data_IF_505916157205
#
_entry.id   IF_505916157205
#
_cell.length_a   1.000
_cell.length_b   1.000
_cell.length_c   1.000
_cell.angle_alpha   90.00
_cell.angle_beta   90.00
_cell.angle_gamma   90.00
#
_symmetry.space_group_name_H-M   'P 1'
#
loop_
_entity.id
_entity.type
_entity.pdbx_description
1 polymer ?
#
# COMPACT_ATOMS: atom_id res chain seq x y z
N UNK A 1 -14.85 -46.47 29.23
CA UNK A 1 -14.91 -46.75 27.65
C UNK A 1 -14.22 -45.69 27.84
N UNK A 2 -12.87 -45.21 28.01
CA UNK A 2 -12.36 -43.94 27.11
C UNK A 2 -11.30 -43.99 26.25
N UNK A 3 -11.92 -42.73 25.11
CA UNK A 3 -11.94 -42.95 23.74
C UNK A 3 -9.97 -42.39 23.49
N UNK A 4 -9.33 -43.53 23.18
CA UNK A 4 -7.99 -43.54 22.59
C UNK A 4 -8.01 -42.31 21.53
N UNK A 5 -7.10 -40.77 21.88
CA UNK A 5 -6.97 -40.25 20.51
C UNK A 5 -6.01 -40.35 19.92
N UNK A 6 -5.81 -39.67 18.35
CA UNK A 6 -4.87 -39.94 17.41
C UNK A 6 -3.52 -39.77 17.65
N UNK A 7 -2.95 -38.64 18.31
CA UNK A 7 -1.96 -38.15 18.26
C UNK A 7 -0.57 -38.89 19.50
N UNK A 8 -0.87 -40.11 18.75
CA UNK A 8 0.59 -40.77 19.57
C UNK A 8 1.38 -41.68 17.94
N UNK A 9 2.41 -40.74 17.89
CA UNK A 9 3.94 -40.93 17.39
C UNK A 9 4.56 -39.87 17.22
N UNK A 10 4.97 -39.23 18.38
CA UNK A 10 6.04 -38.68 18.49
C UNK A 10 7.05 -38.92 19.96
N UNK A 11 7.15 -39.73 19.82
CA UNK A 11 8.33 -40.49 21.19
C UNK A 11 9.75 -40.01 20.99
N UNK A 12 9.90 -38.74 21.31
CA UNK A 12 11.79 -38.34 21.41
C UNK A 12 12.18 -39.75 22.79
N UNK A 13 12.38 -40.43 22.34
CA UNK A 13 13.82 -41.58 23.69
C UNK A 13 14.68 -40.63 24.01
N UNK A 14 14.87 -39.89 25.33
CA UNK A 14 15.69 -39.56 26.34
C UNK A 14 17.02 -40.38 26.59
N UNK A 15 17.78 -41.00 26.18
CA UNK A 15 18.79 -42.26 26.89
C UNK A 15 20.00 -41.61 26.64
N UNK A 16 20.29 -41.32 27.82
CA UNK A 16 21.86 -41.25 28.67
C UNK A 16 22.83 -42.23 28.73
N UNK A 17 23.60 -41.98 27.60
CA UNK A 17 24.71 -43.10 27.30
C UNK A 17 25.83 -42.81 26.71
N UNK A 18 27.10 -41.98 26.87
CA UNK A 18 28.63 -42.55 26.36
C UNK A 18 29.09 -41.99 25.49
N UNK A 19 29.74 -41.61 25.15
CA UNK A 19 30.88 -40.87 23.89
C UNK A 19 31.48 -42.64 23.28
N UNK A 20 31.71 -42.29 22.21
CA UNK A 20 32.70 -42.60 21.10
C UNK A 20 32.18 -42.69 19.77
N UNK A 21 33.37 -42.11 19.27
CA UNK A 21 33.12 -42.06 17.42
C UNK A 21 32.91 -41.56 16.36
N UNK A 22 32.94 -40.74 15.74
CA UNK A 22 32.17 -39.63 14.66
C UNK A 22 32.99 -40.46 13.42
N UNK A 23 32.14 -41.50 13.16
CA UNK A 23 31.49 -41.70 11.47
C UNK A 23 30.48 -41.50 10.91
N UNK A 24 30.29 -40.29 9.74
CA UNK A 24 29.15 -40.65 8.88
C UNK A 24 28.07 -40.04 9.15
N UNK A 25 27.52 -38.85 8.71
CA UNK A 25 26.20 -38.41 9.08
C UNK A 25 25.19 -39.20 7.84
N UNK A 26 24.72 -39.99 8.22
CA UNK A 26 23.91 -40.89 7.34
C UNK A 26 21.96 -39.66 7.77
N UNK A 27 21.49 -39.40 7.06
CA UNK A 27 20.71 -38.96 7.35
C UNK A 27 19.30 -39.75 7.66
N UNK A 28 18.64 -39.01 8.92
CA UNK A 28 17.33 -40.28 9.31
C UNK A 28 16.62 -40.46 8.03
N UNK A 29 15.91 -41.53 7.89
CA UNK A 29 14.72 -41.20 7.04
C UNK A 29 13.89 -40.32 7.27
N UNK A 30 13.11 -39.11 6.88
CA UNK A 30 12.01 -38.59 6.61
C UNK A 30 11.30 -39.08 5.85
N UNK A 31 9.87 -39.05 6.83
CA UNK A 31 8.79 -39.06 7.10
C UNK A 31 7.95 -39.40 5.38
N UNK A 32 7.93 -40.63 5.07
CA UNK A 32 7.43 -40.84 3.70
C UNK A 32 6.16 -39.72 3.06
N UNK A 33 6.27 -39.79 2.21
CA UNK A 33 5.03 -38.54 1.71
C UNK A 33 3.79 -38.64 1.40
N UNK A 34 3.85 -39.80 1.12
CA UNK A 34 2.19 -40.26 1.03
C UNK A 34 1.65 -40.40 2.99
N UNK A 35 2.23 -40.69 3.55
CA UNK A 35 2.27 -40.96 4.80
C UNK A 35 1.80 -39.75 5.80
N UNK A 36 2.66 -38.70 5.44
CA UNK A 36 2.74 -37.66 6.06
C UNK A 36 1.58 -36.84 5.31
N UNK A 37 1.28 -36.88 4.26
CA UNK A 37 -0.41 -36.02 3.71
C UNK A 37 -1.27 -37.00 4.79
N UNK A 38 -1.64 -38.00 4.27
CA UNK A 38 -2.58 -38.75 5.27
C UNK A 38 -2.66 -38.00 6.73
N UNK A 39 -1.30 -38.20 7.75
CA UNK A 39 -1.56 -38.00 8.72
C UNK A 39 -1.95 -36.20 8.62
N UNK A 40 -1.01 -35.64 7.74
CA UNK A 40 -1.73 -34.43 7.78
C UNK A 40 -3.05 -33.93 7.66
N UNK A 41 -3.83 -34.81 6.75
CA UNK A 41 -5.01 -34.35 6.41
C UNK A 41 -6.27 -35.02 7.46
N UNK A 42 -6.11 -35.90 8.03
CA UNK A 42 -6.22 -36.25 9.68
C UNK A 42 -6.53 -35.61 10.33
N UNK A 43 -5.59 -34.89 10.88
CA UNK A 43 -5.43 -33.40 11.12
C UNK A 43 -5.97 -32.32 11.27
N UNK A 44 -5.93 -32.37 9.78
CA UNK A 44 -7.37 -30.87 9.08
C UNK A 44 -8.69 -31.37 9.86
N UNK A 45 -8.64 -32.57 9.69
CA UNK A 45 -9.98 -32.79 9.65
C UNK A 45 -10.54 -32.62 11.29
N UNK A 46 -10.03 -32.92 11.98
CA UNK A 46 -10.25 -32.27 13.58
C UNK A 46 -10.03 -31.34 13.51
N UNK A 47 -8.67 -30.57 13.26
CA UNK A 47 -8.73 -29.17 13.55
C UNK A 47 -9.80 -28.28 13.08
N UNK A 48 -10.23 -28.18 11.56
CA UNK A 48 -11.36 -27.69 11.06
C UNK A 48 -12.59 -28.03 11.71
N UNK A 49 -13.21 -28.93 12.37
CA UNK A 49 -14.49 -29.32 13.25
C UNK A 49 -14.26 -28.49 14.95
N UNK A 50 -13.00 -28.14 15.00
CA UNK A 50 -12.50 -28.00 16.53
C UNK A 50 -12.80 -26.19 16.80
N UNK A 51 -14.07 -25.78 17.42
CA UNK A 51 -14.12 -24.51 17.31
C UNK A 51 -12.95 -23.91 18.71
N UNK A 52 -13.09 -22.55 18.60
CA UNK A 52 -11.48 -21.71 19.56
C UNK A 52 -11.79 -22.08 20.87
N UNK A 53 -11.14 -22.06 21.01
CA UNK A 53 -10.81 -21.97 23.09
C UNK A 53 -11.19 -23.59 22.88
N UNK A 54 -11.49 -24.56 22.20
CA UNK A 54 -11.44 -25.89 22.94
C UNK A 54 -10.34 -27.26 21.90
N UNK A 55 -9.48 -26.21 22.23
CA UNK A 55 -8.22 -27.29 21.15
C UNK A 55 -7.47 -27.55 22.14
N UNK A 56 -6.89 -27.15 23.57
CA UNK A 56 -6.28 -27.85 24.62
C UNK A 56 -5.63 -28.86 23.92
N UNK A 57 -6.07 -30.14 23.92
CA UNK A 57 -5.17 -31.33 23.59
C UNK A 57 -4.94 -31.41 22.36
N UNK A 58 -5.26 -30.45 21.33
CA UNK A 58 -4.43 -30.47 19.74
C UNK A 58 -3.07 -29.83 19.90
N UNK A 59 -2.59 -29.16 20.82
CA UNK A 59 -1.32 -28.21 21.06
C UNK A 59 -0.35 -28.71 20.46
N UNK A 60 -0.27 -30.07 20.73
CA UNK A 60 0.73 -30.96 20.54
C UNK A 60 0.89 -31.05 18.63
N UNK A 61 -0.51 -31.54 17.82
CA UNK A 61 -0.69 -31.99 16.57
C UNK A 61 -0.25 -30.59 16.06
N UNK A 62 -0.43 -29.00 16.61
CA UNK A 62 -0.09 -28.18 15.80
C UNK A 62 1.08 -27.57 16.01
N UNK A 63 1.97 -28.10 17.18
CA UNK A 63 3.67 -27.76 17.08
C UNK A 63 3.87 -28.91 15.93
N UNK A 64 3.69 -30.22 16.28
CA UNK A 64 3.78 -31.48 15.50
C UNK A 64 3.72 -30.75 13.69
N UNK A 65 2.68 -29.90 13.52
CA UNK A 65 2.66 -29.35 12.20
C UNK A 65 3.62 -28.23 11.60
N UNK A 66 4.01 -27.95 12.59
CA UNK A 66 4.75 -26.70 12.43
C UNK A 66 6.49 -27.25 12.76
N UNK A 67 6.64 -28.69 12.59
CA UNK A 67 8.28 -29.18 12.67
C UNK A 67 8.51 -28.76 11.61
N UNK A 68 9.98 -28.43 11.71
CA UNK A 68 10.81 -28.02 10.49
C UNK A 68 10.83 -29.08 9.61
N UNK A 69 10.87 -30.29 9.58
CA UNK A 69 10.54 -31.54 8.80
C UNK A 69 9.56 -31.88 8.06
N UNK A 70 8.26 -31.04 8.05
CA UNK A 70 7.46 -30.84 7.95
C UNK A 70 6.95 -29.65 6.80
N UNK A 71 7.54 -28.81 7.60
CA UNK A 71 7.41 -27.11 7.00
C UNK A 71 8.68 -26.94 6.17
N UNK A 72 9.39 -27.66 6.48
CA UNK A 72 10.55 -27.85 4.44
C UNK A 72 10.72 -29.03 3.93
N UNK A 73 10.00 -29.80 4.42
CA UNK A 73 9.18 -31.11 3.14
C UNK A 73 9.89 -30.98 1.82
N UNK A 74 10.36 -31.52 1.16
CA UNK A 74 10.56 -31.93 -0.28
C UNK A 74 9.82 -31.78 -1.18
N UNK A 75 8.91 -32.28 -0.73
CA UNK A 75 7.22 -32.52 -1.32
C UNK A 75 6.65 -31.36 -1.23
N UNK A 76 5.82 -30.90 -2.18
CA UNK A 76 5.35 -29.57 -2.30
C UNK A 76 3.19 -29.87 -1.19
N UNK A 77 3.57 -30.93 -1.70
CA UNK A 77 2.08 -31.55 -1.05
C UNK A 77 2.10 -31.34 0.17
N UNK A 78 2.98 -32.38 1.03
CA UNK A 78 3.18 -31.95 2.42
C UNK A 78 3.30 -30.68 3.25
N UNK A 79 3.72 -29.68 2.37
CA UNK A 79 4.19 -28.24 3.36
C UNK A 79 2.47 -27.87 2.78
N UNK A 80 1.85 -27.72 1.46
CA UNK A 80 0.52 -27.65 1.47
C UNK A 80 -0.19 -27.85 2.74
N UNK A 81 -0.54 -29.23 3.03
CA UNK A 81 -1.51 -29.59 4.44
C UNK A 81 -0.66 -29.28 5.19
N UNK A 82 0.56 -29.18 5.84
CA UNK A 82 1.09 -28.15 6.61
C UNK A 82 0.58 -26.88 7.13
N UNK A 83 0.66 -26.33 6.02
CA UNK A 83 0.47 -24.98 6.13
C UNK A 83 -1.56 -25.09 6.27
N UNK A 84 -2.27 -25.74 5.83
CA UNK A 84 -3.36 -25.52 6.17
C UNK A 84 -3.74 -26.03 7.49
N UNK A 85 -3.57 -26.97 7.96
CA UNK A 85 -3.20 -27.32 9.45
C UNK A 85 -2.99 -25.93 10.42
N UNK A 86 -1.68 -25.54 9.81
CA UNK A 86 -1.46 -24.45 10.97
C UNK A 86 -2.33 -23.27 10.96
N UNK A 87 -2.82 -23.11 9.70
CA UNK A 87 -3.76 -21.67 9.53
C UNK A 87 -5.05 -22.38 10.33
N UNK A 88 -5.43 -23.17 10.30
CA UNK A 88 -6.61 -23.86 11.74
C UNK A 88 -6.15 -23.69 13.04
N UNK A 89 -4.57 -24.57 13.25
CA UNK A 89 -4.08 -23.93 14.96
C UNK A 89 -4.48 -22.36 15.29
N UNK A 90 -3.67 -21.60 14.56
CA UNK A 90 -4.08 -20.11 14.50
C UNK A 90 -5.29 -19.72 14.86
N UNK A 91 -6.84 -20.73 14.03
CA UNK A 91 -7.73 -19.69 14.42
C UNK A 91 -8.48 -20.15 15.76
N UNK A 92 -7.81 -21.40 16.16
CA UNK A 92 -8.09 -21.76 17.11
C UNK A 92 -7.89 -21.77 18.85
N UNK A 93 -6.41 -21.58 18.73
CA UNK A 93 -5.56 -21.24 19.50
C UNK A 93 -5.40 -19.26 19.99
N UNK A 94 -6.19 -18.66 18.49
CA UNK A 94 -6.30 -17.13 19.37
C UNK A 94 -6.98 -16.69 20.62
N UNK A 95 -6.15 -15.85 21.35
CA UNK A 95 -5.21 -14.62 20.05
C UNK A 95 -3.75 -15.17 20.27
N UNK A 96 -3.66 -16.52 21.39
CA UNK A 96 -2.02 -16.86 21.31
C UNK A 96 -1.97 -18.02 21.25
N UNK A 97 -1.27 -18.26 19.72
CA UNK A 97 -1.07 -19.68 19.35
C UNK A 97 0.21 -20.56 20.28
N UNK A 98 -0.37 -21.97 20.22
CA UNK A 98 0.52 -22.72 21.04
C UNK A 98 1.84 -22.85 19.78
N UNK A 99 2.38 -22.07 19.34
CA UNK A 99 3.68 -21.74 18.54
C UNK A 99 4.75 -21.13 19.46
N UNK A 100 6.03 -21.74 19.51
CA UNK A 100 7.20 -20.89 19.59
C UNK A 100 7.27 -19.73 18.91
N UNK A 101 8.49 -18.62 18.63
CA UNK A 101 8.73 -17.67 17.94
C UNK A 101 9.52 -18.36 16.65
N UNK A 102 9.61 -19.16 17.05
CA UNK A 102 10.76 -20.07 15.73
C UNK A 102 9.94 -20.51 14.85
N UNK A 103 9.08 -21.44 15.62
CA UNK A 103 7.58 -21.99 14.99
C UNK A 103 6.95 -21.53 14.25
N UNK A 104 6.51 -20.61 14.74
CA UNK A 104 5.52 -18.86 14.28
C UNK A 104 6.38 -18.33 13.15
N UNK A 105 7.45 -18.13 12.95
CA UNK A 105 8.48 -17.80 12.21
C UNK A 105 8.14 -18.25 11.07
N UNK A 106 8.68 -19.96 10.58
CA UNK A 106 8.97 -21.03 9.95
C UNK A 106 7.26 -21.24 9.58
N UNK A 107 6.66 -21.06 10.03
CA UNK A 107 5.01 -21.04 9.87
C UNK A 107 4.17 -19.97 8.61
N UNK A 108 5.08 -18.67 9.02
CA UNK A 108 5.10 -17.35 8.42
C UNK A 108 5.88 -17.22 7.10
N UNK A 109 6.66 -18.29 7.24
CA UNK A 109 7.56 -18.19 5.90
C UNK A 109 7.25 -19.08 4.94
N UNK A 110 6.42 -20.85 5.29
CA UNK A 110 5.77 -21.42 4.44
C UNK A 110 4.32 -20.96 4.13
N UNK A 111 3.69 -19.99 4.60
CA UNK A 111 2.62 -19.46 4.13
C UNK A 111 2.72 -18.59 2.92
N UNK A 112 3.81 -17.81 3.23
CA UNK A 112 3.84 -16.87 2.00
C UNK A 112 4.84 -17.74 0.97
N UNK A 113 5.22 -18.85 1.08
CA UNK A 113 5.58 -19.93 -0.12
C UNK A 113 4.52 -20.08 -0.30
N UNK A 114 3.44 -20.90 0.05
CA UNK A 114 2.34 -21.15 -1.11
C UNK A 114 1.55 -20.33 -1.25
N UNK A 115 1.48 -19.38 -0.58
CA UNK A 115 0.96 -18.34 -1.44
C UNK A 115 1.55 -17.41 -2.53
N UNK A 116 2.68 -17.98 -2.91
CA UNK A 116 3.19 -17.05 -4.03
C UNK A 116 2.96 -17.92 -5.68
N UNK A 117 2.13 -18.97 -5.08
CA UNK A 117 1.51 -19.28 -6.22
C UNK A 117 -0.04 -18.74 -7.08
N UNK A 118 -0.29 -17.55 -6.24
CA UNK A 118 -1.39 -16.29 -6.41
C UNK A 118 -0.80 -15.88 -7.83
N UNK A 119 0.50 -16.37 -8.11
CA UNK A 119 1.13 -15.08 -8.79
C UNK A 119 0.34 -16.00 -10.38
N UNK A 120 0.36 -16.69 -10.52
CA UNK A 120 -0.01 -18.03 -11.76
C UNK A 120 -1.50 -18.35 -11.49
N UNK A 121 -2.72 -17.84 -11.87
CA UNK A 121 -4.16 -18.01 -11.82
C UNK A 121 -4.33 -19.19 -12.94
N UNK A 122 -3.42 -19.96 -13.58
CA UNK A 122 -3.38 -20.80 -14.87
C UNK A 122 -3.02 -22.51 -13.98
N UNK A 123 -1.90 -21.95 -12.68
CA UNK A 123 -1.83 -23.15 -11.73
C UNK A 123 -2.82 -24.05 -11.14
N UNK A 124 -2.29 -25.35 -10.97
CA UNK A 124 -3.63 -25.82 -10.16
C UNK A 124 -3.23 -25.78 -8.86
N UNK A 125 -2.43 -25.65 -8.30
CA UNK A 125 -1.97 -24.89 -6.47
C UNK A 125 -2.50 -23.59 -6.58
N UNK A 126 -3.11 -22.96 -7.77
CA UNK A 126 -3.79 -21.28 -7.67
C UNK A 126 -4.72 -21.44 -6.39
N UNK A 127 -5.76 -22.63 -6.53
CA UNK A 127 -6.93 -22.56 -5.79
C UNK A 127 -6.61 -23.33 -4.57
N UNK A 128 -5.69 -23.56 -4.08
CA UNK A 128 -5.02 -23.82 -2.90
C UNK A 128 -4.54 -22.48 -2.34
N UNK A 129 -3.58 -22.03 -2.71
CA UNK A 129 -3.31 -20.78 -2.32
C UNK A 129 -4.47 -19.38 -2.03
N UNK A 130 -5.59 -19.11 -2.41
CA UNK A 130 -6.65 -18.50 -2.55
C UNK A 130 -7.47 -19.02 -1.40
N UNK A 131 -7.62 -20.39 -1.38
CA UNK A 131 -8.30 -20.68 -0.08
C UNK A 131 -7.98 -20.79 0.80
N UNK A 132 -6.42 -20.78 1.20
CA UNK A 132 -5.60 -20.56 1.70
C UNK A 132 -5.68 -18.95 2.47
N UNK A 133 -5.55 -18.55 1.66
CA UNK A 133 -5.22 -16.55 1.65
C UNK A 133 -6.94 -16.34 2.53
N UNK A 134 -7.55 -17.03 1.95
CA UNK A 134 -8.75 -16.58 2.57
C UNK A 134 -9.04 -16.69 3.96
N UNK A 135 -8.64 -18.16 4.63
CA UNK A 135 -8.46 -18.76 5.72
C UNK A 135 -7.24 -17.26 6.66
N UNK A 136 -6.36 -17.46 6.05
CA UNK A 136 -5.03 -16.37 6.98
C UNK A 136 -5.91 -15.04 7.09
N UNK A 137 -6.52 -14.42 6.01
CA UNK A 137 -7.29 -12.86 6.25
C UNK A 137 -8.25 -13.35 7.24
N UNK A 138 -9.15 -14.07 7.73
CA UNK A 138 -10.36 -14.52 8.23
C UNK A 138 -9.69 -14.05 9.80
N UNK A 139 -8.62 -15.25 10.18
CA UNK A 139 -7.94 -14.96 11.59
C UNK A 139 -6.72 -14.18 11.57
N UNK A 140 -6.39 -13.22 10.72
CA UNK A 140 -5.40 -12.11 10.68
C UNK A 140 -4.06 -12.55 10.79
N UNK A 141 -3.84 -13.83 10.24
CA UNK A 141 -2.73 -14.64 10.87
C UNK A 141 -1.20 -13.29 10.31
N UNK A 142 -1.15 -12.56 9.33
CA UNK A 142 -0.30 -11.77 9.48
C UNK A 142 0.07 -10.73 10.35
N UNK A 143 -0.86 -10.34 11.07
CA UNK A 143 -0.75 -9.60 12.30
C UNK A 143 0.76 -10.28 13.47
N UNK A 144 0.54 -11.65 13.55
CA UNK A 144 1.55 -12.44 14.00
C UNK A 144 2.87 -11.79 13.86
N UNK A 145 3.21 -11.57 12.36
CA UNK A 145 4.79 -11.18 11.88
C UNK A 145 5.37 -9.66 13.43
N UNK A 146 4.70 -8.95 13.44
CA UNK A 146 5.35 -8.67 14.64
C UNK A 146 5.83 -9.17 15.84
N UNK A 147 5.58 -10.36 15.86
CA UNK A 147 5.69 -11.40 17.24
C UNK A 147 7.64 -11.89 16.88
N UNK A 148 7.73 -11.28 15.50
CA UNK A 148 8.93 -12.23 15.44
C UNK A 148 9.80 -11.06 15.28
N UNK A 149 11.49 -11.12 15.58
CA UNK A 149 12.41 -10.87 15.57
C UNK A 149 12.83 -10.08 13.99
N UNK A 150 12.85 -10.72 13.10
CA UNK A 150 13.11 -10.24 12.01
C UNK A 150 11.57 -10.09 10.72
N UNK A 151 10.54 -9.45 11.39
CA UNK A 151 9.35 -8.97 11.03
C UNK A 151 9.34 -8.13 10.11
N UNK A 152 10.34 -7.07 9.98
CA UNK A 152 10.56 -6.39 8.66
C UNK A 152 11.35 -6.87 7.58
N UNK A 153 12.10 -8.40 7.02
CA UNK A 153 12.31 -8.76 6.43
C UNK A 153 10.98 -9.82 5.77
N UNK A 154 10.02 -10.12 6.70
CA UNK A 154 8.50 -10.86 6.23
C UNK A 154 8.12 -10.36 5.82
N UNK A 155 7.67 -8.61 6.47
CA UNK A 155 6.93 -8.05 5.60
C UNK A 155 7.28 -7.34 4.60
N UNK A 156 8.27 -7.50 4.27
CA UNK A 156 9.03 -7.09 2.81
C UNK A 156 8.95 -8.19 1.55
N UNK A 157 8.69 -9.71 2.65
CA UNK A 157 8.48 -10.46 1.72
C UNK A 157 7.18 -11.06 1.48
N UNK A 158 6.12 -10.49 2.09
CA UNK A 158 4.80 -10.73 2.39
C UNK A 158 4.20 -9.46 1.25
N UNK A 159 5.00 -8.09 1.15
CA UNK A 159 4.45 -7.56 0.12
C UNK A 159 4.79 -7.63 -1.11
N UNK A 160 6.15 -8.29 -1.50
CA UNK A 160 6.44 -8.91 -2.12
C UNK A 160 5.44 -9.92 -3.23
N UNK A 161 5.26 -10.89 -2.30
CA UNK A 161 4.00 -11.93 -2.97
C UNK A 161 2.82 -11.52 -2.83
N UNK A 162 2.25 -10.83 -2.18
CA UNK A 162 0.71 -10.00 -2.21
C UNK A 162 0.85 -9.11 -3.81
N UNK A 163 2.05 -8.34 -4.17
CA UNK A 163 2.27 -7.35 -5.19
C UNK A 163 2.83 -8.25 -6.73
N UNK A 164 3.20 -9.47 -6.29
CA UNK A 164 3.59 -10.82 -7.53
C UNK A 164 2.09 -11.21 -8.05
N UNK A 165 1.30 -11.40 -6.79
CA UNK A 165 -0.76 -12.05 -7.02
C UNK A 165 -1.35 -10.78 -7.55
N UNK A 166 -1.20 -9.63 -7.34
CA UNK A 166 -1.61 -9.12 -7.62
C UNK A 166 -1.39 -8.23 -9.44
N UNK A 167 -0.32 -8.37 -9.51
CA UNK A 167 -0.02 -8.33 -11.53
C UNK A 167 -0.63 -9.16 -12.51
N UNK A 168 -0.98 -10.24 -11.72
CA UNK A 168 -1.49 -11.69 -12.48
C UNK A 168 -3.14 -11.44 -12.16
N UNK A 169 -3.69 -10.58 -11.13
CA UNK A 169 -4.61 -10.57 -11.05
C UNK A 169 -5.65 -10.37 -12.29
N UNK A 170 -6.97 -10.41 -12.19
CA UNK A 170 -7.86 -9.13 -13.37
C UNK A 170 -8.73 -8.73 -12.25
N UNK A 171 -8.72 -8.76 -11.25
CA UNK A 171 -9.55 -7.98 -9.76
C UNK A 171 -10.72 -8.69 -9.13
N UNK A 172 -11.10 -7.94 -8.77
CA UNK A 172 -12.10 -9.05 -7.68
C UNK A 172 -11.76 -9.34 -6.19
N UNK A 173 -12.31 -10.58 -5.99
CA UNK A 173 -12.35 -11.04 -4.69
C UNK A 173 -10.30 -11.19 -4.09
N UNK A 174 -10.05 -11.23 -4.83
CA UNK A 174 -8.43 -11.09 -4.49
C UNK A 174 -7.72 -10.27 -4.40
N UNK A 175 -7.62 -9.15 -5.19
CA UNK A 175 -7.43 -7.98 -4.89
C UNK A 175 -7.91 -7.55 -3.78
N UNK A 176 -9.38 -7.41 -3.13
CA UNK A 176 -9.93 -7.21 -1.85
C UNK A 176 -9.04 -7.86 -0.40
N UNK A 177 -8.87 -9.24 -0.81
CA UNK A 177 -8.28 -9.89 0.22
C UNK A 177 -6.93 -9.30 0.53
N UNK A 178 -5.90 -9.01 -0.78
CA UNK A 178 -4.62 -8.62 -0.71
C UNK A 178 -4.49 -6.94 0.24
N UNK A 179 -5.77 -6.25 -0.54
CA UNK A 179 -5.48 -5.17 0.09
C UNK A 179 -5.87 -5.15 1.50
N UNK A 180 -6.83 -6.19 2.25
CA UNK A 180 -6.89 -6.18 3.55
C UNK A 180 -5.93 -6.45 4.33
N UNK A 181 -5.10 -7.60 4.07
CA UNK A 181 -3.95 -7.84 4.66
C UNK A 181 -2.74 -7.28 4.43
N UNK A 182 -2.28 -6.18 3.49
CA UNK A 182 -1.52 -5.21 3.00
C UNK A 182 -1.31 -3.83 3.73
N UNK A 183 -2.85 -3.68 3.81
CA UNK A 183 -3.51 -2.54 4.61
C UNK A 183 -3.22 -3.02 6.26
N UNK A 184 -3.91 -3.99 6.78
CA UNK A 184 -3.71 -4.49 7.89
C UNK A 184 -2.04 -4.20 8.42
N UNK A 185 -1.57 -5.17 8.03
CA UNK A 185 -0.13 -5.09 7.73
C UNK A 185 0.84 -3.47 8.43
N UNK A 186 0.48 -2.62 7.40
CA UNK A 186 1.41 -1.60 6.59
C UNK A 186 1.12 -0.78 8.10
N UNK A 187 -0.53 -0.57 8.39
CA UNK A 187 -1.46 -0.03 9.37
C UNK A 187 -1.07 0.18 10.59
N UNK A 188 -0.40 -1.38 10.82
CA UNK A 188 -0.23 -1.21 12.58
C UNK A 188 1.21 -1.75 12.48
N UNK A 189 2.05 -1.29 11.32
CA UNK A 189 3.69 -1.24 11.57
C UNK A 189 4.25 -0.28 12.36
N UNK A 190 4.99 -0.11 13.24
CA UNK A 190 5.47 1.54 13.76
C UNK A 190 6.03 2.02 13.13
N UNK A 191 6.98 1.45 12.21
CA UNK A 191 7.80 1.96 10.75
C UNK A 191 7.91 0.47 9.99
N UNK A 192 7.50 1.43 8.90
CA UNK A 192 8.00 0.67 7.17
C UNK A 192 8.89 0.85 7.10
N UNK A 193 9.40 -0.22 6.40
CA UNK A 193 11.21 -0.18 5.98
C UNK A 193 10.72 0.37 4.77
N UNK A 194 12.15 1.25 4.22
CA UNK A 194 12.29 1.48 3.21
C UNK A 194 12.69 1.03 1.66
N UNK A 195 12.61 -0.36 2.07
CA UNK A 195 12.46 -1.54 0.70
C UNK A 195 11.02 -1.70 0.12
N UNK A 196 10.52 -1.79 1.15
CA UNK A 196 9.12 -2.00 1.27
C UNK A 196 8.13 -0.42 0.65
N UNK A 197 8.22 0.40 1.05
CA UNK A 197 8.16 1.67 0.61
C UNK A 197 8.32 1.85 -0.86
N UNK A 198 9.44 1.51 -0.83
CA UNK A 198 10.24 1.66 -2.33
C UNK A 198 9.17 0.65 -3.39
N UNK A 199 9.27 -0.37 -3.00
CA UNK A 199 8.18 -1.41 -3.67
C UNK A 199 6.92 -0.69 -4.00
N UNK A 200 6.15 -0.45 -3.01
CA UNK A 200 5.47 -0.02 -3.10
C UNK A 200 4.99 1.67 -4.15
N UNK A 201 6.14 2.39 -3.87
CA UNK A 201 5.81 3.38 -5.03
C UNK A 201 6.63 3.16 -6.32
N UNK A 202 6.96 1.92 -6.85
CA UNK A 202 7.67 1.33 -7.28
C UNK A 202 6.32 0.98 -8.67
N UNK A 203 5.45 0.72 -8.33
CA UNK A 203 4.31 0.21 -8.90
C UNK A 203 3.18 1.82 -9.18
N UNK A 204 3.66 2.62 -8.68
CA UNK A 204 3.20 3.77 -8.95
C UNK A 204 3.78 4.78 -10.30
N UNK A 205 5.03 3.82 -10.13
CA UNK A 205 6.01 4.16 -11.52
C UNK A 205 4.97 4.75 -13.07
N UNK A 206 5.03 6.17 -13.72
CA UNK A 206 4.87 6.03 -15.58
C UNK A 206 4.30 4.64 -16.14
N UNK A 207 5.31 3.50 -15.97
CA UNK A 207 5.66 2.43 -16.57
C UNK A 207 4.59 1.47 -16.11
N UNK A 208 4.22 1.17 -14.97
CA UNK A 208 3.45 0.44 -13.94
C UNK A 208 2.47 1.11 -13.65
N UNK A 209 1.72 2.02 -13.28
CA UNK A 209 0.82 2.45 -12.89
C UNK A 209 -0.69 2.21 -13.67
N UNK A 210 -0.56 1.27 -14.79
CA UNK A 210 -2.36 1.43 -15.40
C UNK A 210 -2.11 -0.26 -15.03
N UNK A 211 -1.34 -1.20 -14.04
CA UNK A 211 -1.71 -2.50 -13.58
C UNK A 211 -2.82 -2.34 -12.45
N UNK A 212 -3.54 -3.82 -12.55
CA UNK A 212 -3.96 -4.51 -10.90
C UNK A 212 -3.01 -3.89 -9.86
N UNK A 213 -1.70 -4.08 -9.98
CA UNK A 213 -1.07 -3.87 -8.74
C UNK A 213 -0.98 -2.69 -8.32
N UNK A 214 -1.09 -1.38 -9.34
CA UNK A 214 -0.71 0.01 -9.37
C UNK A 214 -2.11 0.15 -8.76
N UNK A 215 -3.42 -0.31 -9.14
CA UNK A 215 -4.21 0.17 -8.19
C UNK A 215 -4.63 -0.35 -6.43
N UNK A 216 -4.05 -1.43 -6.78
CA UNK A 216 -4.35 -2.14 -5.54
C UNK A 216 -3.21 -1.35 -4.17
N UNK A 217 -2.35 -0.88 -4.73
CA UNK A 217 -1.34 -0.18 -4.03
C UNK A 217 -2.12 0.94 -3.90
N UNK A 218 -3.03 1.88 -4.89
CA UNK A 218 -3.53 3.03 -4.65
C UNK A 218 -4.28 3.17 -3.67
N UNK A 219 -4.80 1.83 -3.46
CA UNK A 219 -5.86 1.58 -2.47
C UNK A 219 -5.68 1.33 -1.04
N UNK A 220 -4.67 0.43 -0.82
CA UNK A 220 -3.46 0.17 0.52
C UNK A 220 -3.33 1.71 1.28
N UNK A 221 -2.69 2.47 0.22
CA UNK A 221 -1.89 4.27 0.61
C UNK A 221 -3.02 4.90 0.88
N UNK A 222 -4.10 4.55 0.13
CA UNK A 222 -5.25 5.18 0.62
C UNK A 222 -6.35 4.86 1.94
N UNK A 223 -5.66 3.56 2.06
CA UNK A 223 -6.28 3.16 3.46
C UNK A 223 -5.39 3.65 4.93
N UNK A 224 -3.52 3.92 3.91
CA UNK A 224 -2.88 3.82 5.76
C UNK A 224 -3.12 5.99 5.52
N UNK A 225 -2.98 6.14 5.12
CA UNK A 225 -3.42 7.73 5.16
C UNK A 225 -4.00 8.36 6.51
N UNK A 226 -4.63 7.24 6.85
CA UNK A 226 -5.64 7.98 8.11
C UNK A 226 -4.37 6.86 9.86
N UNK A 227 -3.76 5.77 9.15
CA UNK A 227 -2.18 5.39 10.22
C UNK A 227 -1.30 5.97 10.60
N UNK A 228 -0.41 5.37 11.63
CA UNK A 228 0.87 5.70 12.03
C UNK A 228 1.80 5.72 10.87
N UNK A 229 1.62 5.13 9.84
CA UNK A 229 2.35 4.42 8.55
C UNK A 229 2.54 5.85 7.94
N UNK A 230 1.31 6.38 7.76
CA UNK A 230 1.09 7.54 7.16
C UNK A 230 3.21 8.59 7.15
N UNK A 231 3.57 8.45 8.30
CA UNK A 231 4.57 9.33 8.78
C UNK A 231 6.09 8.69 8.18
N UNK A 232 6.02 7.45 8.00
CA UNK A 232 7.20 6.74 7.18
C UNK A 232 7.24 7.44 5.76
N UNK A 233 5.78 7.07 5.24
CA UNK A 233 5.83 7.74 3.61
C UNK A 233 6.38 8.96 3.68
N UNK A 234 5.68 9.90 4.54
CA UNK A 234 6.12 11.24 4.53
C UNK A 234 8.33 11.41 4.27
N UNK A 235 8.34 10.89 5.37
CA UNK A 235 9.59 10.54 5.81
C UNK A 235 10.76 9.53 4.36
N UNK A 236 10.38 8.91 4.14
CA UNK A 236 10.76 8.65 3.04
C UNK A 236 10.81 8.64 1.39
N UNK A 237 8.89 9.66 1.27
CA UNK A 237 9.29 10.67 -0.06
C UNK A 237 10.22 11.89 0.04
N UNK A 238 10.16 12.15 1.53
CA UNK A 238 10.67 13.95 1.85
C UNK A 238 12.34 13.50 1.18
N UNK A 239 13.02 12.37 2.11
CA UNK A 239 14.44 11.80 2.36
C UNK A 239 14.62 11.42 0.55
N UNK A 240 13.94 10.84 -0.21
CA UNK A 240 14.01 10.63 -1.46
C UNK A 240 14.35 11.72 -2.48
N UNK A 241 13.71 12.80 -2.05
CA UNK A 241 13.26 14.12 -3.16
C UNK A 241 14.91 15.28 -2.13
N UNK A 242 14.79 15.34 -1.06
CA UNK A 242 15.59 16.22 -0.85
C UNK A 242 17.12 15.67 0.62
N UNK A 243 17.16 14.45 0.79
CA UNK A 243 18.70 14.17 1.32
C UNK A 243 19.33 13.81 0.26
N UNK A 244 20.45 13.81 0.17
CA UNK A 244 21.45 13.17 -0.32
C UNK A 244 22.20 12.14 0.07
N UNK A 245 22.18 11.31 -0.60
CA UNK A 245 22.78 9.35 -0.49
C UNK A 245 23.65 9.70 0.17
N UNK A 246 23.73 9.00 1.59
CA UNK A 246 25.16 8.91 2.22
C UNK A 246 26.23 8.11 1.33
N UNK A 247 27.21 8.39 1.02
CA UNK A 247 28.46 8.59 0.16
C UNK A 247 28.32 9.41 -0.85
N UNK A 248 27.52 10.40 -1.40
CA UNK A 248 28.15 11.10 -2.37
C UNK A 248 28.89 12.49 -2.10
N UNK A 249 30.45 12.64 -1.99
CA UNK A 249 31.54 13.06 -1.59
C UNK A 249 31.16 14.36 -2.19
N UNK A 250 30.55 15.49 -1.83
CA UNK A 250 31.36 16.65 -2.14
C UNK A 250 31.28 17.03 -3.90
N UNK A 251 30.78 16.90 -4.93
CA UNK A 251 30.66 17.12 -6.12
C UNK A 251 28.76 17.98 -6.77
N UNK A 252 28.90 18.84 -6.29
CA UNK A 252 27.58 20.16 -6.06
C UNK A 252 28.04 20.15 -7.65
N UNK A 253 27.74 20.27 -8.64
CA UNK A 253 27.42 20.49 -9.82
C UNK A 253 27.41 19.35 -11.28
N UNK A 254 27.52 17.97 -11.08
CA UNK A 254 27.09 17.01 -12.25
C UNK A 254 26.18 16.19 -11.78
N UNK A 255 24.95 16.86 -12.05
CA UNK A 255 23.71 15.45 -12.32
C UNK A 255 23.62 14.84 -13.78
N UNK A 256 24.25 13.56 -13.12
CA UNK A 256 24.05 12.65 -14.46
C UNK A 256 22.29 12.36 -14.85
N UNK A 257 22.57 12.10 -16.44
CA UNK A 257 21.07 11.78 -17.21
C UNK A 257 20.16 10.97 -16.36
N UNK A 258 20.73 9.90 -15.57
CA UNK A 258 20.00 8.98 -14.58
C UNK A 258 19.68 9.64 -13.16
N UNK A 259 20.05 10.62 -12.83
CA UNK A 259 19.58 11.11 -11.82
C UNK A 259 18.47 12.11 -12.03
N UNK A 260 18.59 12.37 -12.89
CA UNK A 260 17.08 13.76 -13.72
C UNK A 260 15.92 12.99 -13.60
N UNK A 261 16.07 11.80 -14.05
CA UNK A 261 15.24 10.85 -14.64
C UNK A 261 14.75 9.91 -13.38
N UNK A 262 15.61 9.83 -12.21
CA UNK A 262 14.84 9.48 -10.69
C UNK A 262 14.36 11.05 -10.46
N UNK A 263 14.58 12.26 -10.61
CA UNK A 263 14.11 12.89 -9.97
C UNK A 263 12.46 13.36 -10.88
N UNK A 264 12.44 13.43 -11.62
CA UNK A 264 11.23 13.35 -12.15
C UNK A 264 10.14 12.00 -12.08
N UNK A 265 10.91 10.84 -11.82
CA UNK A 265 10.12 9.58 -11.11
C UNK A 265 9.40 10.05 -9.88
N UNK A 266 10.55 10.83 -8.98
CA UNK A 266 9.57 11.09 -7.54
C UNK A 266 8.93 11.94 -7.76
N UNK A 267 8.89 13.22 -8.41
CA UNK A 267 7.77 14.03 -8.66
C UNK A 267 6.39 13.44 -9.30
N UNK A 268 6.71 12.56 -10.52
CA UNK A 268 5.04 11.53 -10.71
C UNK A 268 4.86 10.86 -9.20
N UNK A 269 5.52 10.08 -8.72
CA UNK A 269 5.11 9.41 -7.39
C UNK A 269 4.52 10.53 -6.46
N UNK A 270 5.14 11.56 -6.15
CA UNK A 270 4.70 12.76 -4.86
C UNK A 270 3.07 12.93 -5.86
N UNK A 271 2.70 13.18 -6.99
CA UNK A 271 2.00 13.93 -7.97
C UNK A 271 0.68 12.42 -7.56
N UNK A 272 1.03 11.09 -8.00
CA UNK A 272 0.61 10.15 -7.54
C UNK A 272 -0.25 10.04 -6.04
N UNK A 273 0.49 10.29 -4.83
CA UNK A 273 0.30 9.97 -3.24
C UNK A 273 -0.53 10.56 -3.42
N UNK A 274 -0.41 12.23 -4.06
CA UNK A 274 -1.30 13.76 -3.57
C UNK A 274 -2.65 13.22 -3.80
N UNK A 275 -3.18 12.77 -5.40
CA UNK A 275 -4.12 12.28 -6.04
C UNK A 275 -4.91 11.29 -5.14
N UNK A 276 -3.88 10.80 -4.26
CA UNK A 276 -4.46 8.89 -3.40
C UNK A 276 -4.78 10.02 -2.16
N UNK A 277 -4.36 10.95 -1.59
CA UNK A 277 -4.39 11.37 -0.11
C UNK A 277 -3.14 12.59 -0.04
N UNK A 278 -3.37 13.64 0.18
CA UNK A 278 -2.67 15.18 0.62
C UNK A 278 -1.60 14.63 1.99
N UNK A 279 -2.87 13.68 2.83
CA UNK A 279 -1.77 13.77 3.96
C UNK A 279 -0.45 12.64 3.80
N UNK A 280 -0.33 11.64 2.57
CA UNK A 280 0.66 11.41 2.06
C UNK A 280 2.10 11.93 1.68
N UNK A 281 1.46 12.99 1.49
CA UNK A 281 2.99 14.30 0.84
C UNK A 281 2.47 15.68 1.74
N UNK A 282 2.29 15.37 2.67
CA UNK A 282 1.96 16.53 3.95
C UNK A 282 3.58 16.96 3.97
N UNK A 283 4.39 16.40 4.26
CA UNK A 283 6.17 16.96 4.68
C UNK A 283 6.84 17.22 3.22
N UNK A 284 6.33 17.48 2.09
CA UNK A 284 6.89 17.23 0.81
C UNK A 284 6.16 19.00 0.65
N UNK A 285 5.14 19.37 0.79
CA UNK A 285 4.47 20.33 0.32
C UNK A 285 4.82 21.79 0.63
N UNK A 286 5.81 22.04 1.56
CA UNK A 286 6.21 23.14 2.12
C UNK A 286 7.64 23.20 1.62
N UNK A 287 8.18 21.95 1.54
CA UNK A 287 9.50 22.11 0.31
C UNK A 287 9.93 22.58 -1.30
N UNK A 288 8.69 21.90 -1.61
CA UNK A 288 7.48 22.50 -2.86
C UNK A 288 7.80 24.09 -2.83
N UNK A 289 6.99 24.79 -1.77
CA UNK A 289 7.11 26.09 -1.97
C UNK A 289 8.35 26.71 -2.47
N UNK A 290 9.50 26.04 -1.27
CA UNK A 290 11.23 26.42 -1.53
C UNK A 290 11.49 26.32 -2.85
N UNK A 291 11.15 25.14 -3.21
CA UNK A 291 11.66 24.65 -4.28
C UNK A 291 11.07 25.77 -5.97
N UNK A 292 9.82 26.04 -5.82
CA UNK A 292 9.50 27.10 -6.54
C UNK A 292 10.21 28.46 -6.85
N UNK A 293 11.12 28.61 -5.76
CA UNK A 293 12.17 29.61 -6.03
C UNK A 293 13.71 28.80 -5.54
N UNK A 294 13.77 28.11 -6.32
CA UNK A 294 15.13 27.32 -6.07
C UNK A 294 16.45 28.06 -6.98
N UNK A 295 17.28 28.18 -6.70
CA UNK A 295 18.40 28.90 -7.93
C UNK A 295 18.66 28.14 -9.13
N UNK A 296 18.26 26.59 -8.93
CA UNK A 296 18.21 25.93 -10.49
C UNK A 296 16.96 25.79 -11.26
N UNK A 297 17.14 26.41 -11.83
CA UNK A 297 16.00 26.66 -13.21
C UNK A 297 15.11 25.08 -13.47
N UNK A 298 16.03 24.40 -13.80
CA UNK A 298 15.42 22.72 -14.24
C UNK A 298 14.77 22.43 -12.93
N UNK A 299 15.06 22.80 -11.49
CA UNK A 299 14.38 22.08 -10.68
C UNK A 299 13.14 23.17 -10.63
N UNK A 300 12.98 24.32 -10.40
CA UNK A 300 12.24 25.33 -10.77
C UNK A 300 11.22 25.42 -11.05
N UNK A 301 11.88 24.59 -12.80
CA UNK A 301 10.45 24.35 -13.94
C UNK A 301 9.81 22.94 -13.65
N UNK A 302 10.46 22.18 -13.09
CA UNK A 302 9.55 20.52 -12.84
C UNK A 302 8.75 20.83 -11.20
N UNK A 303 9.19 21.72 -10.34
CA UNK A 303 8.18 21.64 -9.37
C UNK A 303 7.07 22.92 -9.71
N UNK A 304 7.06 23.70 -11.11
CA UNK A 304 5.98 24.18 -11.11
C UNK A 304 5.66 23.55 -11.87
N UNK A 305 5.53 23.03 -13.27
CA UNK A 305 4.80 21.84 -13.53
C UNK A 305 3.92 20.91 -12.41
N UNK A 306 4.51 20.07 -11.31
CA UNK A 306 3.90 18.95 -10.67
C UNK A 306 3.04 20.38 -9.36
N UNK A 307 2.96 21.68 -8.92
CA UNK A 307 2.52 22.36 -8.28
C UNK A 307 1.18 22.74 -9.34
N UNK A 308 1.82 22.98 -10.60
CA UNK A 308 -0.06 23.73 -10.88
C UNK A 308 -0.74 22.63 -11.78
N UNK A 309 0.01 21.57 -12.00
CA UNK A 309 -1.23 20.16 -11.86
C UNK A 309 -1.58 19.51 -10.27
N UNK A 310 -0.96 20.02 -9.16
CA UNK A 310 -1.62 19.42 -8.00
C UNK A 310 -3.02 20.85 -7.43
N UNK A 311 -2.28 22.12 -8.18
CA UNK A 311 -3.63 22.83 -7.54
C UNK A 311 -5.10 22.97 -8.39
N UNK A 312 -4.62 22.29 -10.09
CA UNK A 312 -5.98 21.92 -10.71
C UNK A 312 -6.03 20.66 -10.63
N UNK A 313 -6.16 19.97 -9.93
CA UNK A 313 -6.60 18.38 -9.74
C UNK A 313 -7.84 19.15 -8.81
N UNK A 314 -8.89 18.23 -10.04
CA UNK A 314 -9.99 18.08 -9.10
C UNK A 314 -10.66 16.64 -8.88
N UNK A 315 -10.57 16.44 -7.41
CA UNK A 315 -10.84 14.85 -7.03
C UNK A 315 -12.26 14.05 -7.65
N UNK A 316 -12.10 13.30 -8.42
CA UNK A 316 -13.57 12.81 -8.42
C UNK A 316 -14.71 12.84 -7.49
N UNK A 317 -15.90 13.12 -8.09
CA UNK A 317 -17.37 13.25 -7.25
C UNK A 317 -17.63 12.09 -7.09
N UNK A 318 -17.05 11.11 -6.19
CA UNK A 318 -17.66 9.49 -5.75
C UNK A 318 -18.39 10.06 -4.39
N UNK A 319 -19.79 9.64 -4.28
CA UNK A 319 -20.47 9.67 -2.78
C UNK A 319 -20.00 9.34 -1.72
N UNK A 320 -19.22 7.90 -1.96
CA UNK A 320 -18.57 7.46 -0.61
C UNK A 320 -17.03 8.66 -0.65
N UNK A 321 -16.17 8.76 -1.19
CA UNK A 321 -15.51 9.64 -1.07
C UNK A 321 -15.44 11.05 0.14
N UNK A 322 -14.93 10.88 0.74
CA UNK A 322 -14.38 12.22 1.75
C UNK A 322 -14.18 12.96 1.34
N UNK A 323 -14.82 14.07 1.52
CA UNK A 323 -14.68 15.75 0.53
C UNK A 323 -13.46 15.98 1.35
N UNK A 324 -12.80 15.80 -0.06
CA UNK A 324 -11.09 17.31 0.45
C UNK A 324 -11.28 18.43 -0.40
N UNK A 325 -11.03 19.25 0.70
CA UNK A 325 -11.02 20.65 0.31
C UNK A 325 -9.63 21.00 -0.96
N UNK A 326 -9.65 21.67 -1.80
CA UNK A 326 -8.60 22.21 -2.88
C UNK A 326 -7.72 22.47 -2.02
N UNK A 327 -6.50 22.01 -3.22
CA UNK A 327 -5.43 22.41 -2.19
C UNK A 327 -4.94 23.97 -2.11
N UNK A 328 -5.78 24.85 -2.91
CA UNK A 328 -5.46 26.49 -3.32
C UNK A 328 -6.08 26.46 -2.15
N UNK A 329 -7.40 26.14 -1.34
CA UNK A 329 -7.75 26.31 0.08
C UNK A 329 -7.02 26.09 1.77
N UNK A 330 -6.30 25.20 1.26
CA UNK A 330 -5.48 24.41 2.74
C UNK A 330 -3.84 25.02 2.40
N UNK A 331 -3.23 25.45 1.15
CA UNK A 331 -2.22 25.99 0.97
C UNK A 331 -2.43 27.24 -0.33
N UNK A 332 -2.46 28.13 0.07
CA UNK A 332 -3.05 29.45 -0.40
C UNK A 332 -1.74 29.96 -0.94
N UNK A 333 -0.43 30.08 -0.24
CA UNK A 333 0.81 30.56 -0.18
C UNK A 333 1.05 29.62 -1.36
N UNK A 334 1.11 28.34 -1.80
CA UNK A 334 1.59 27.48 -2.74
C UNK A 334 1.22 27.97 -4.41
N UNK A 335 -0.15 28.56 -4.32
CA UNK A 335 -1.20 29.25 -5.64
C UNK A 335 -0.15 30.70 -5.91
N UNK A 336 0.30 31.47 -5.01
CA UNK A 336 1.05 32.86 -4.69
C UNK A 336 2.31 32.42 -5.58
N UNK A 337 2.72 31.73 -4.95
CA UNK A 337 3.94 31.54 -5.69
C UNK A 337 4.09 30.58 -6.73
N UNK A 338 3.22 29.69 -7.29
CA UNK A 338 3.15 29.55 -8.71
C UNK A 338 2.78 30.36 -9.43
N UNK A 339 2.02 31.60 -9.19
CA UNK A 339 1.59 32.70 -10.17
C UNK A 339 2.87 33.47 -10.42
N UNK A 340 3.65 33.72 -9.06
CA UNK A 340 4.19 34.31 -9.02
C UNK A 340 6.19 34.01 -10.29
N UNK A 341 5.80 32.75 -11.31
CA UNK A 341 6.66 31.99 -11.85
C UNK A 341 5.85 32.12 -13.40
N UNK A 342 5.22 33.20 -13.43
CA UNK A 342 4.27 34.01 -14.71
C UNK A 342 5.40 35.04 -14.79
N UNK A 343 6.18 35.62 -14.38
CA UNK A 343 7.17 36.06 -14.32
C UNK A 343 8.94 35.65 -13.91
N UNK A 344 8.56 34.45 -14.32
CA UNK A 344 10.26 33.92 -14.04
C UNK A 344 11.06 34.24 -15.18
N UNK A 345 12.27 34.60 -14.79
CA UNK A 345 13.41 34.66 -15.55
C UNK A 345 13.72 33.90 -16.84
N UNK A 346 13.25 32.59 -16.84
CA UNK A 346 13.48 31.62 -18.11
C UNK A 346 11.67 31.63 -18.40
N UNK A 347 12.08 31.22 -19.84
CA UNK A 347 10.41 31.03 -20.54
C UNK A 347 10.15 30.08 -20.15
N UNK A 348 11.16 28.88 -20.65
CA UNK A 348 10.64 27.74 -20.31
C UNK A 348 9.71 27.05 -18.48
N UNK A 349 9.90 27.95 -17.58
CA UNK A 349 9.60 27.89 -16.25
C UNK A 349 8.07 29.05 -16.74
N UNK A 350 8.14 30.06 -17.23
CA UNK A 350 6.69 31.18 -17.67
C UNK A 350 5.81 30.27 -18.09
N UNK A 351 6.09 29.28 -19.13
CA UNK A 351 5.12 28.44 -19.90
C UNK A 351 4.70 27.41 -19.00
N UNK A 352 5.68 26.84 -18.13
CA UNK A 352 4.94 25.75 -17.22
C UNK A 352 3.67 25.96 -16.19
N UNK A 353 4.17 27.96 -15.95
CA UNK A 353 3.24 28.12 -15.17
C UNK A 353 2.25 28.75 -15.93
N UNK A 354 1.95 28.91 -16.74
CA UNK A 354 0.88 29.35 -18.09
C UNK A 354 0.10 27.90 -17.71
N UNK A 355 0.34 27.11 -18.15
CA UNK A 355 0.02 25.06 -18.10
C UNK A 355 -1.05 25.09 -16.82
N UNK A 356 0.14 25.65 -15.89
CA UNK A 356 -1.18 25.30 -14.53
C UNK A 356 -1.93 26.17 -14.54
N UNK A 357 -1.87 27.58 -14.97
CA UNK A 357 -2.88 28.91 -14.47
C UNK A 357 -4.01 28.15 -15.34
N UNK A 358 -3.69 27.97 -16.82
CA UNK A 358 -4.64 27.37 -17.96
C UNK A 358 -5.54 26.21 -17.08
N UNK A 359 -5.29 24.69 -16.56
CA UNK A 359 -5.50 24.07 -15.80
C UNK A 359 -6.37 24.13 -14.85
N UNK A 360 -5.91 25.29 -13.83
CA UNK A 360 -6.57 25.41 -12.70
C UNK A 360 -7.40 26.16 -12.79
N UNK A 361 -7.68 27.24 -14.00
CA UNK A 361 -9.02 27.58 -14.98
C UNK A 361 -9.70 26.81 -15.27
N UNK A 362 -9.82 25.79 -15.90
CA UNK A 362 -10.12 25.11 -16.89
C UNK A 362 -11.06 24.20 -15.15
N UNK A 363 -10.28 23.80 -14.45
CA UNK A 363 -10.92 22.92 -13.71
C UNK A 363 -11.93 23.44 -12.59
N UNK A 364 -11.85 24.99 -12.44
CA UNK A 364 -12.89 25.64 -11.70
C UNK A 364 -13.61 26.07 -12.18
N UNK A 365 -13.63 25.91 -13.78
CA UNK A 365 -14.83 26.61 -14.39
C UNK A 365 -15.57 25.25 -14.92
N UNK A 366 -15.12 23.83 -14.92
CA UNK A 366 -15.96 22.36 -14.91
C UNK A 366 -16.16 22.32 -13.36
N UNK A 367 -15.77 22.70 -12.51
CA UNK A 367 -16.35 22.47 -11.16
C UNK A 367 -17.82 23.02 -10.36
N UNK A 368 -18.23 24.67 -11.25
CA UNK A 368 -18.86 25.27 -11.45
C UNK A 368 -20.31 24.85 -11.61
N UNK A 369 -21.29 25.30 -10.75
CA UNK A 369 -22.62 24.51 -11.27
C UNK A 369 -23.06 24.96 -12.85
N UNK A 370 -23.50 24.32 -13.40
CA UNK A 370 -24.42 24.78 -14.51
C UNK A 370 -25.01 25.68 -14.36
N UNK A 371 -24.98 26.85 -14.79
CA UNK A 371 -25.91 28.30 -15.20
C UNK A 371 -27.77 27.74 -15.27
N UNK A 372 -28.48 27.80 -14.25
CA UNK A 372 -29.79 27.33 -14.00
C UNK A 372 -30.03 27.78 -15.57
N UNK A 373 -31.06 26.74 -16.03
CA UNK A 373 -32.08 27.12 -17.54
C UNK A 373 -32.41 28.69 -16.93
N UNK A 374 -32.09 29.88 -17.57
CA UNK A 374 -33.03 31.34 -17.88
C UNK A 374 -34.19 30.99 -18.10
N UNK A 375 -35.06 30.85 -17.27
CA UNK A 375 -36.46 30.76 -18.03
C UNK A 375 -36.95 31.81 -18.99
N UNK A 376 -36.60 31.42 -20.02
CA UNK A 376 -37.05 32.06 -20.94
C UNK A 376 -38.76 32.14 -21.11
N UNK A 377 -39.20 33.04 -20.05
CA UNK A 377 -40.67 32.90 -19.85
C UNK A 377 -41.18 33.93 -18.69
N UNK A 378 -40.98 35.26 -18.88
CA UNK A 378 -41.71 36.24 -18.26
C UNK A 378 -41.27 37.51 -17.85
N UNK A 379 -41.13 37.93 -19.39
CA UNK A 379 -40.69 39.60 -19.35
C UNK A 379 -41.49 40.12 -20.19
N UNK A 380 -42.55 39.67 -20.49
CA UNK A 380 -43.90 40.10 -20.99
C UNK A 380 -45.23 40.34 -20.55
N UNK A 381 -45.06 41.39 -19.36
CA UNK A 381 -45.53 42.31 -18.38
C UNK A 381 -45.27 42.85 -17.75
N UNK A 382 -43.99 43.95 -18.20
CA UNK A 382 -43.59 45.13 -17.54
C UNK A 382 -43.23 46.33 -18.85
N UNK A 383 -44.08 45.98 -19.43
CA UNK A 383 -43.22 47.71 -20.29
C UNK A 383 -44.96 48.54 -20.25
N UNK A 384 -44.41 49.47 -19.73
CA UNK A 384 -45.48 50.29 -19.06
C UNK A 384 -45.81 50.92 -17.68
N UNK A 385 -44.59 51.52 -17.19
CA UNK A 385 -44.52 52.44 -16.42
C UNK A 385 -42.75 52.63 -15.99
N UNK A 386 -42.03 52.52 -16.35
CA UNK A 386 -40.84 53.42 -15.79
C UNK A 386 -39.99 54.14 -17.25
N UNK A 387 -40.39 54.71 -18.27
CA UNK A 387 -40.05 55.96 -19.28
C UNK A 387 -40.45 57.09 -18.34
N UNK A 388 -39.82 57.60 -16.98
CA UNK A 388 -40.20 58.72 -16.65
C UNK A 388 -38.98 59.31 -15.66
N UNK A 389 -38.10 58.28 -15.19
CA UNK A 389 -37.14 58.91 -14.35
C UNK A 389 -35.92 58.25 -15.02
N UNK A 390 -35.46 58.32 -16.19
CA UNK A 390 -34.40 58.23 -16.94
C UNK A 390 -33.64 59.80 -17.36
N UNK A 391 -34.37 60.86 -17.02
CA UNK A 391 -33.62 61.80 -17.18
C UNK A 391 -33.62 63.02 -16.32
N UNK A 392 -32.97 62.45 -15.24
CA UNK A 392 -32.42 63.06 -13.99
C UNK A 392 -31.10 62.93 -13.30
N UNK A 393 -30.07 62.20 -13.94
CA UNK A 393 -29.04 60.38 -13.05
C UNK A 393 -27.90 61.05 -14.09
N UNK A 394 -27.97 61.83 -14.90
CA UNK A 394 -26.77 62.19 -15.68
C UNK A 394 -26.28 63.70 -15.89
N UNK A 395 -26.28 64.16 -15.12
CA UNK A 395 -25.90 65.96 -14.74
C UNK A 395 -25.19 65.75 -12.80
N UNK A 396 -23.92 64.99 -12.75
CA UNK A 396 -23.18 65.53 -11.45
C UNK A 396 -21.77 64.48 -11.74
N UNK A 397 -20.97 64.57 -12.77
CA UNK A 397 -19.81 63.52 -12.66
C UNK A 397 -19.06 64.74 -12.99
N UNK A 398 -18.29 65.36 -11.76
CA UNK A 398 -17.23 66.23 -11.85
C UNK A 398 -16.96 67.01 -10.51
N UNK A 399 -15.92 66.61 -9.94
CA UNK A 399 -15.47 67.13 -8.84
C UNK A 399 -15.41 66.35 -7.23
N UNK A 400 -14.47 65.93 -6.84
CA UNK A 400 -13.89 66.18 -5.93
C UNK A 400 -13.02 65.33 -4.95
N UNK A 401 -11.61 65.02 -5.05
CA UNK A 401 -10.64 64.75 -4.20
C UNK A 401 -10.26 62.82 -3.88
#
# INVERSE_FOLDING_TARGET
REARGPCRTARASSGDGKARGARGAAGRPGVPSAEAVEQLREVLAVLGKTPQGQGAALAACVQGAAAEELVRHPDREVRLWAAKCLAEGLRIFAPEPPLDARQLRLALELFLEQLSALADPGAAAFVHAFGLLERLVEVCAFMLIFDCEDHEALLARAVRVCLSAARTSEGGRLEGLLAQVLTGMLGEADTVPRPVLAELLGELAPKRRGGFAAALVRQVLAGLASHSAVLSINEFVNASLYEAAPGGDGMEGMETTSGKEATAALFCAVYELFEIDTALVARVLPNLYIDLQSEDADRRRAVTLLVGRMLAHCPPRCPSARPRAPLVSTHPLLLDRHLDRLADAREDVRLAALEGAAALLAAVAAAAPAPAPVAAGAARAQVGGAAAAESAALAGAGAAL
#
